data_IF_481615960955
#
_entry.id   IF_481615960955
#
_cell.length_a   1.000
_cell.length_b   1.000
_cell.length_c   1.000
_cell.angle_alpha   90.00
_cell.angle_beta   90.00
_cell.angle_gamma   90.00
#
_symmetry.space_group_name_H-M   'P 1'
#
loop_
_entity.id
_entity.type
_entity.pdbx_description
1 polymer ?
#
# COMPACT_ATOMS: atom_id res chain seq x y z
N UNK A 1 -7.67 21.34 -15.53
CA UNK A 1 -7.95 19.65 -15.69
C UNK A 1 -7.54 18.99 -13.88
N UNK A 2 -8.55 18.44 -13.08
CA UNK A 2 -8.80 18.43 -12.02
C UNK A 2 -8.02 17.49 -11.06
N UNK A 3 -6.60 16.80 -11.79
CA UNK A 3 -5.72 16.07 -10.93
C UNK A 3 -4.33 16.52 -11.74
N UNK A 4 -3.44 16.47 -10.44
CA UNK A 4 -2.53 17.00 -11.55
C UNK A 4 -1.89 15.42 -12.19
N UNK A 5 -0.58 16.07 -12.79
CA UNK A 5 -0.01 14.86 -13.84
C UNK A 5 0.43 13.83 -13.01
N UNK A 6 0.86 13.99 -11.67
CA UNK A 6 1.69 13.08 -10.97
C UNK A 6 0.44 11.96 -10.47
N UNK A 7 -0.65 12.54 -10.09
CA UNK A 7 -1.58 11.50 -9.85
C UNK A 7 -2.06 10.69 -10.57
N UNK A 8 -2.25 11.22 -11.68
CA UNK A 8 -2.71 10.68 -13.47
C UNK A 8 -1.72 9.20 -13.89
N UNK A 9 -0.60 9.76 -13.55
CA UNK A 9 0.74 8.53 -13.43
C UNK A 9 0.92 7.59 -12.97
N UNK A 10 0.45 8.03 -11.18
CA UNK A 10 0.77 6.50 -10.29
C UNK A 10 -1.09 5.95 -10.71
N UNK A 11 -2.15 6.65 -11.37
CA UNK A 11 -3.13 5.84 -11.61
C UNK A 11 -3.04 4.39 -12.54
N UNK A 12 -2.19 5.46 -14.08
CA UNK A 12 -2.08 4.62 -15.11
C UNK A 12 -1.16 3.70 -15.29
N UNK A 13 -0.07 4.03 -14.06
CA UNK A 13 1.03 3.35 -14.06
C UNK A 13 1.81 3.08 -12.86
N UNK A 14 0.81 2.29 -11.97
CA UNK A 14 0.76 2.13 -10.56
C UNK A 14 1.73 1.02 -9.92
N UNK A 15 2.22 1.76 -9.38
CA UNK A 15 3.32 0.84 -8.71
C UNK A 15 3.19 0.15 -7.23
N UNK A 16 4.33 -0.89 -7.25
CA UNK A 16 3.27 -1.75 -5.98
C UNK A 16 1.74 -2.15 -5.56
N UNK A 17 1.64 -2.57 -6.96
CA UNK A 17 0.15 -3.18 -6.39
C UNK A 17 0.27 -4.59 -6.46
N UNK A 18 -0.33 -5.33 -5.17
CA UNK A 18 -0.60 -6.71 -4.92
C UNK A 18 -0.86 -6.82 -3.44
N UNK A 19 -0.62 -7.96 -2.97
CA UNK A 19 -0.84 -8.50 -1.41
C UNK A 19 0.49 -9.25 -1.32
N UNK A 20 0.75 -9.03 0.05
CA UNK A 20 1.72 -9.84 0.40
C UNK A 20 0.88 -10.86 1.60
N UNK A 21 1.45 -11.86 1.83
CA UNK A 21 0.81 -12.79 2.94
C UNK A 21 1.09 -12.41 4.17
N UNK A 22 -0.34 -12.17 4.77
CA UNK A 22 -0.33 -11.33 6.16
C UNK A 22 -0.41 -12.39 7.12
N UNK A 23 0.05 -13.52 7.05
CA UNK A 23 0.30 -14.95 7.48
C UNK A 23 2.09 -14.92 8.35
N UNK A 24 2.80 -13.94 7.25
CA UNK A 24 4.05 -14.04 7.62
C UNK A 24 4.43 -13.05 8.47
N UNK A 25 5.25 -13.26 9.48
CA UNK A 25 5.64 -12.55 11.02
C UNK A 25 6.65 -11.58 10.55
N UNK A 26 7.04 -11.06 9.45
CA UNK A 26 8.04 -10.05 8.82
C UNK A 26 7.13 -9.36 8.48
N UNK A 27 5.88 -9.28 7.62
CA UNK A 27 4.43 -8.82 7.23
C UNK A 27 3.82 -7.57 7.54
N UNK A 28 3.82 -6.98 7.94
CA UNK A 28 2.80 -5.52 8.76
C UNK A 28 1.65 -5.57 7.77
N UNK A 29 0.51 -5.56 8.11
CA UNK A 29 -0.61 -5.41 7.16
C UNK A 29 -1.65 -4.44 8.26
N UNK A 30 -1.69 -2.91 7.36
CA UNK A 30 -2.34 -1.81 7.82
C UNK A 30 -3.55 -1.54 6.58
N UNK A 31 -4.81 -2.04 7.34
CA UNK A 31 -6.22 -1.82 6.69
C UNK A 31 -6.64 -0.68 7.67
N UNK A 32 -7.07 0.65 6.59
CA UNK A 32 -7.64 1.73 6.93
C UNK A 32 -8.89 2.17 6.01
N UNK A 33 -9.37 3.00 6.89
CA UNK A 33 -11.05 3.03 6.10
C UNK A 33 -12.07 2.88 6.63
N UNK A 34 -13.09 4.04 6.62
CA UNK A 34 -14.61 4.12 7.08
C UNK A 34 -15.26 4.04 5.60
N UNK A 35 -15.92 2.50 5.87
CA UNK A 35 -16.83 2.41 4.44
C UNK A 35 -18.18 3.29 4.31
N UNK A 36 -18.22 4.13 5.58
CA UNK A 36 -19.53 5.46 5.29
C UNK A 36 -18.40 6.71 3.87
N UNK A 37 -17.61 6.55 3.98
CA UNK A 37 -16.46 7.75 3.12
C UNK A 37 -15.83 6.87 1.81
N UNK A 38 -16.63 6.26 1.49
CA UNK A 38 -15.68 5.44 0.62
C UNK A 38 -14.60 5.13 -0.08
N UNK A 39 -13.44 5.56 0.98
CA UNK A 39 -12.86 5.24 0.84
C UNK A 39 -11.68 4.12 2.15
N UNK A 40 -11.45 3.29 1.21
CA UNK A 40 -11.00 1.74 1.83
C UNK A 40 -9.23 1.93 1.53
N UNK A 41 -8.23 1.39 2.34
CA UNK A 41 -7.05 1.87 1.78
C UNK A 41 -6.08 0.67 3.00
N UNK A 42 -5.27 -0.69 1.97
CA UNK A 42 -4.97 -1.31 2.62
C UNK A 42 -3.59 -0.57 2.35
N UNK A 43 -2.44 -1.27 3.17
CA UNK A 43 -0.76 -1.30 3.01
C UNK A 43 -0.67 -1.82 3.68
N UNK A 44 0.47 -2.79 2.90
CA UNK A 44 1.35 -3.55 3.30
C UNK A 44 2.70 -4.01 3.28
N UNK A 45 3.76 -4.05 4.69
CA UNK A 45 5.18 -3.81 4.56
C UNK A 45 5.89 -4.85 4.61
N UNK A 46 7.04 -5.06 4.15
CA UNK A 46 7.69 -6.59 4.55
C UNK A 46 9.44 -5.96 4.98
N UNK A 47 9.53 -5.75 6.69
CA UNK A 47 10.38 -5.80 7.36
C UNK A 47 11.56 -6.77 7.25
N UNK A 48 12.73 -7.02 7.64
CA UNK A 48 13.69 -7.93 7.77
C UNK A 48 14.51 -7.69 9.24
N UNK A 49 15.39 -8.45 9.65
CA UNK A 49 15.62 -8.44 10.43
C UNK A 49 16.50 -6.94 11.50
N UNK A 50 16.47 -6.32 10.80
CA UNK A 50 17.62 -4.96 11.18
C UNK A 50 16.33 -3.97 10.90
N UNK A 51 14.93 -4.29 11.01
CA UNK A 51 14.53 -3.13 11.09
C UNK A 51 14.42 -2.24 9.53
N UNK A 52 14.30 -2.94 8.68
CA UNK A 52 14.61 -2.24 7.46
C UNK A 52 13.71 -2.56 6.55
N UNK A 53 12.54 -1.80 6.08
CA UNK A 53 11.19 -2.20 4.56
C UNK A 53 12.07 -2.54 3.46
N UNK A 54 11.63 -3.81 3.18
CA UNK A 54 12.86 -4.19 1.81
C UNK A 54 11.71 -4.59 0.68
N UNK A 55 10.39 -4.43 1.07
CA UNK A 55 8.70 -4.50 0.20
C UNK A 55 8.00 -3.36 0.51
N UNK A 56 6.76 -2.76 -0.50
CA UNK A 56 5.44 -2.69 0.40
C UNK A 56 4.76 -3.00 -0.93
N UNK A 57 3.46 -3.43 -0.52
CA UNK A 57 2.63 -3.89 -1.17
C UNK A 57 0.99 -2.81 -0.91
#
# INVERSE_FOLDING_TARGET
>A
MAYSEKVIDHYENPRNVGKMNAEDPDVGTGMVGAPACGDVMRLQIKVNEQGVIEDAK
#
